data_IF_266969183355
#
_entry.id   IF_266969183355
#
_cell.length_a   1.000
_cell.length_b   1.000
_cell.length_c   1.000
_cell.angle_alpha   90.00
_cell.angle_beta   90.00
_cell.angle_gamma   90.00
#
_symmetry.space_group_name_H-M   'P 1'
#
loop_
_entity.id
_entity.type
_entity.pdbx_description
1 polymer ?
#
# COMPACT_ATOMS: atom_id res chain seq x y z
N UNK A 1 -49.77 -5.70 -2.33
CA UNK A 1 -48.50 -5.17 -1.74
C UNK A 1 -47.26 -5.31 -2.31
N UNK A 2 -47.53 -6.30 -3.79
CA UNK A 2 -46.48 -5.85 -4.67
C UNK A 2 -45.98 -4.64 -5.52
N UNK A 3 -46.90 -3.66 -6.10
CA UNK A 3 -46.49 -2.73 -6.59
C UNK A 3 -45.55 -1.80 -5.75
N UNK A 4 -45.81 -1.60 -4.75
CA UNK A 4 -45.05 -0.56 -3.66
C UNK A 4 -43.68 -0.96 -3.59
N UNK A 5 -43.57 -2.60 -3.39
CA UNK A 5 -42.21 -3.05 -3.30
C UNK A 5 -41.61 -2.78 -4.76
N UNK A 6 -42.13 -2.61 -6.11
CA UNK A 6 -41.58 -2.85 -7.34
C UNK A 6 -40.87 -1.11 -7.17
N UNK A 7 -41.71 -0.36 -7.35
CA UNK A 7 -41.86 1.36 -7.30
C UNK A 7 -40.46 1.65 -6.24
N UNK A 8 -40.75 1.08 -4.83
CA UNK A 8 -39.43 1.24 -4.17
C UNK A 8 -38.04 0.88 -4.53
N UNK A 9 -37.90 -0.16 -5.02
CA UNK A 9 -36.80 -1.10 -5.72
C UNK A 9 -36.45 -0.24 -6.88
N UNK A 10 -36.97 0.50 -7.87
CA UNK A 10 -36.88 1.26 -9.16
C UNK A 10 -36.62 2.76 -8.80
N UNK A 11 -36.91 3.23 -7.86
CA UNK A 11 -36.35 4.45 -7.31
C UNK A 11 -35.07 3.81 -6.33
N UNK A 12 -35.41 3.63 -5.66
CA UNK A 12 -34.05 2.84 -4.91
C UNK A 12 -32.46 3.05 -5.77
N UNK A 13 -33.29 2.07 -7.11
CA UNK A 13 -31.77 1.38 -8.07
C UNK A 13 -31.50 2.60 -9.19
N UNK A 14 -32.79 3.27 -9.72
CA UNK A 14 -32.67 4.62 -10.15
C UNK A 14 -31.84 5.91 -9.28
N UNK A 15 -31.88 5.91 -8.49
CA UNK A 15 -30.79 6.70 -7.30
C UNK A 15 -29.28 6.17 -7.31
N UNK A 16 -29.47 4.62 -6.75
CA UNK A 16 -28.24 4.25 -7.30
C UNK A 16 -27.46 4.89 -8.41
N UNK A 17 -27.91 4.20 -9.43
CA UNK A 17 -27.19 4.53 -10.39
C UNK A 17 -26.62 5.68 -11.15
N UNK A 18 -27.74 6.84 -10.39
CA UNK A 18 -27.59 8.55 -10.55
C UNK A 18 -25.71 8.68 -9.45
N UNK A 19 -25.92 7.62 -8.13
CA UNK A 19 -24.56 8.13 -7.52
C UNK A 19 -23.61 7.33 -8.43
N UNK A 20 -23.45 5.86 -9.07
CA UNK A 20 -22.63 5.35 -9.40
C UNK A 20 -22.45 6.17 -10.94
N UNK A 21 -23.04 7.34 -11.38
CA UNK A 21 -22.57 7.84 -12.75
C UNK A 21 -21.98 9.13 -12.10
N UNK A 22 -22.58 10.05 -11.19
CA UNK A 22 -21.45 10.46 -10.39
C UNK A 22 -20.50 10.41 -10.20
N UNK A 23 -19.89 9.29 -9.48
CA UNK A 23 -19.11 8.52 -8.38
C UNK A 23 -18.71 7.26 -9.71
N UNK A 24 -18.25 7.09 -10.87
CA UNK A 24 -17.87 6.01 -11.38
C UNK A 24 -16.75 4.63 -10.51
N UNK A 25 -15.96 5.64 -10.00
CA UNK A 25 -15.12 4.50 -8.98
C UNK A 25 -15.59 3.85 -7.75
N UNK A 26 -17.41 3.64 -7.63
CA UNK A 26 -17.92 2.94 -6.60
C UNK A 26 -18.50 2.10 -6.95
N UNK A 27 -19.03 1.88 -8.31
CA UNK A 27 -19.60 0.81 -8.98
C UNK A 27 -18.77 -0.72 -9.09
N UNK A 28 -17.39 -1.10 -9.39
CA UNK A 28 -16.31 -1.76 -9.43
C UNK A 28 -16.64 -1.97 -8.04
N UNK A 29 -16.92 -3.51 -7.44
CA UNK A 29 -17.02 -3.97 -5.84
C UNK A 29 -15.46 -4.18 -5.71
N UNK A 30 -13.89 -4.06 -6.73
CA UNK A 30 -13.02 -4.30 -6.55
C UNK A 30 -12.02 -2.89 -6.55
N UNK A 31 -12.81 -2.22 -7.15
CA UNK A 31 -12.44 -0.36 -6.95
C UNK A 31 -13.10 -0.05 -5.85
N UNK A 32 -14.41 -0.15 -5.03
CA UNK A 32 -15.01 -0.13 -3.83
C UNK A 32 -14.27 -0.58 -2.94
N UNK A 33 -14.10 -2.27 -2.42
CA UNK A 33 -13.37 -2.64 -1.52
C UNK A 33 -11.85 -1.80 -1.53
N UNK A 34 -10.88 -1.88 -2.50
CA UNK A 34 -10.01 -0.83 -2.53
C UNK A 34 -9.99 0.81 -1.96
N UNK A 35 -11.07 1.28 -2.25
CA UNK A 35 -10.82 2.71 -1.91
C UNK A 35 -11.78 2.77 -0.33
N UNK A 36 -12.80 1.22 -0.14
CA UNK A 36 -13.13 1.76 1.41
C UNK A 36 -11.82 1.25 1.95
N UNK A 37 -10.89 0.77 1.62
CA UNK A 37 -9.39 0.10 2.56
C UNK A 37 -8.49 1.52 2.42
N UNK A 38 -8.44 1.95 1.58
CA UNK A 38 -7.60 3.22 0.95
C UNK A 38 -8.50 3.96 2.02
N UNK A 39 -9.76 4.77 1.52
CA UNK A 39 -10.10 4.99 3.16
C UNK A 39 -10.32 4.75 4.61
N UNK A 40 -10.08 3.57 4.50
CA UNK A 40 -9.81 3.07 5.99
C UNK A 40 -8.63 3.27 6.68
N UNK A 41 -7.69 3.36 5.81
CA UNK A 41 -5.84 2.84 5.88
C UNK A 41 -5.53 4.54 5.95
N UNK A 42 -6.18 5.30 5.72
CA UNK A 42 -6.37 7.06 5.74
C UNK A 42 -6.65 7.32 7.13
N UNK A 43 -7.58 6.85 7.11
CA UNK A 43 -8.68 7.22 8.41
C UNK A 43 -7.97 6.93 9.54
N UNK A 44 -7.27 5.09 9.37
CA UNK A 44 -5.81 4.79 10.50
C UNK A 44 -4.82 5.43 10.59
N UNK A 45 -4.42 6.03 9.94
CA UNK A 45 -3.40 7.08 9.50
C UNK A 45 -3.55 8.22 10.58
N UNK A 46 -4.81 9.15 10.17
CA UNK A 46 -5.10 10.24 11.15
C UNK A 46 -5.87 9.79 12.22
N UNK A 47 -6.33 8.74 12.22
CA UNK A 47 -6.22 8.05 13.95
C UNK A 47 -5.10 8.25 14.60
N UNK A 48 -4.05 6.91 14.09
CA UNK A 48 -2.53 6.89 14.76
C UNK A 48 -2.21 8.97 15.46
N UNK A 49 -2.11 9.20 14.05
CA UNK A 49 -1.22 11.10 14.10
C UNK A 49 -2.29 11.36 15.07
N UNK A 50 -3.47 11.34 15.15
CA UNK A 50 -4.43 12.31 15.88
C UNK A 50 -4.51 11.80 17.17
N UNK A 51 -4.43 10.53 17.56
CA UNK A 51 -3.88 9.93 19.33
C UNK A 51 -2.78 10.27 19.23
N UNK A 52 -1.82 10.29 18.81
CA UNK A 52 -0.05 10.86 18.57
C UNK A 52 -0.43 12.43 19.35
N UNK A 53 -0.78 13.28 18.77
CA UNK A 53 -1.25 14.85 18.92
C UNK A 53 -2.35 14.46 20.24
N UNK A 54 -3.03 14.00 20.40
CA UNK A 54 -3.83 13.88 21.62
C UNK A 54 -2.94 13.38 23.01
N UNK A 55 -2.30 12.18 22.70
CA UNK A 55 -1.46 12.03 23.78
C UNK A 55 -0.11 12.32 24.63
N UNK A 56 0.23 13.85 23.08
CA UNK A 56 1.50 13.98 22.96
C UNK A 56 1.90 15.31 22.79
N UNK A 57 0.82 16.26 22.72
CA UNK A 57 0.70 17.26 22.67
C UNK A 57 1.31 18.36 23.07
N UNK A 58 1.73 18.38 23.97
CA UNK A 58 2.66 19.33 24.97
C UNK A 58 4.19 19.01 24.40
N UNK A 59 4.67 17.79 24.28
CA UNK A 59 6.17 17.92 23.85
C UNK A 59 6.20 17.86 22.27
N UNK A 60 5.30 17.36 21.28
CA UNK A 60 5.21 17.72 19.93
C UNK A 60 5.06 19.10 20.10
N UNK A 61 4.64 20.31 20.39
CA UNK A 61 4.41 21.30 20.20
C UNK A 61 5.92 22.15 20.33
N UNK A 62 6.41 21.48 22.04
CA UNK A 62 7.82 21.64 21.91
C UNK A 62 8.46 21.74 20.75
N UNK A 63 8.72 20.44 20.33
CA UNK A 63 9.90 19.99 19.23
C UNK A 63 9.14 20.75 17.90
N UNK A 64 8.22 20.97 17.47
CA UNK A 64 7.77 21.52 16.46
C UNK A 64 8.23 23.29 16.62
N UNK A 65 8.49 23.57 17.90
CA UNK A 65 8.79 24.76 18.14
C UNK A 65 10.31 25.21 18.16
N UNK A 66 11.33 24.18 18.28
CA UNK A 66 12.49 23.69 18.38
C UNK A 66 13.45 24.12 17.35
N UNK A 67 12.78 22.93 16.04
CA UNK A 67 13.04 22.20 15.09
C UNK A 67 12.17 22.30 13.95
N UNK A 68 11.81 23.43 13.41
CA UNK A 68 10.93 23.69 12.24
C UNK A 68 11.08 22.50 10.96
N UNK A 69 12.42 22.31 10.94
CA UNK A 69 12.63 21.83 9.54
C UNK A 69 12.42 20.67 9.64
N UNK A 70 12.17 20.02 10.83
CA UNK A 70 11.08 18.44 10.58
C UNK A 70 9.83 18.52 10.06
N UNK A 71 9.09 19.20 10.77
CA UNK A 71 7.85 19.48 10.08
C UNK A 71 7.87 20.28 8.30
N UNK A 72 8.83 20.87 8.08
CA UNK A 72 9.13 20.99 6.66
C UNK A 72 9.27 19.59 5.76
N UNK A 73 10.04 18.69 6.69
CA UNK A 73 10.77 17.62 5.92
C UNK A 73 9.46 16.76 5.56
N UNK A 74 8.32 16.29 6.69
CA UNK A 74 7.19 15.48 6.75
C UNK A 74 6.10 16.08 5.86
N UNK A 75 5.87 17.34 5.49
CA UNK A 75 5.31 18.44 4.31
C UNK A 75 5.78 17.77 2.97
N UNK A 76 6.79 18.26 2.73
CA UNK A 76 7.53 17.96 1.38
C UNK A 76 7.51 16.49 0.83
N UNK A 77 8.06 15.92 1.98
CA UNK A 77 7.96 14.19 1.53
C UNK A 77 6.43 14.09 1.13
N UNK A 78 5.04 14.34 1.86
CA UNK A 78 3.53 13.88 1.81
C UNK A 78 3.54 14.84 0.10
N UNK A 79 3.80 16.13 -0.26
CA UNK A 79 3.86 16.76 -1.54
C UNK A 79 4.38 16.01 -2.72
N UNK A 80 5.64 15.56 -2.23
CA UNK A 80 6.31 14.55 -3.28
C UNK A 80 5.11 13.48 -3.42
N UNK A 81 5.17 12.72 -2.77
CA UNK A 81 3.89 11.31 -2.83
C UNK A 81 3.06 11.60 -3.88
N UNK A 82 2.42 13.23 -3.65
CA UNK A 82 1.08 13.44 -4.03
C UNK A 82 1.50 13.94 -5.85
N UNK A 83 3.13 14.24 -5.93
CA UNK A 83 2.95 14.61 -7.55
C UNK A 83 3.66 13.51 -7.98
N UNK A 84 4.26 12.48 -6.97
CA UNK A 84 4.93 11.11 -8.05
C UNK A 84 3.33 10.27 -8.33
N UNK A 85 2.41 10.45 -7.69
CA UNK A 85 0.98 9.52 -8.10
C UNK A 85 0.68 10.28 -9.60
N UNK A 86 0.63 11.36 -9.81
CA UNK A 86 -0.11 11.61 -11.37
C UNK A 86 1.38 11.99 -12.09
N UNK A 87 2.66 11.66 -11.60
CA UNK A 87 3.18 11.43 -13.24
C UNK A 87 3.33 9.44 -13.32
N UNK A 88 3.12 9.11 -12.29
CA UNK A 88 3.19 7.32 -12.78
C UNK A 88 2.00 7.15 -13.70
N UNK A 89 1.13 8.22 -13.82
CA UNK A 89 -0.57 7.72 -14.44
C UNK A 89 -0.35 7.54 -15.66
N UNK A 90 0.64 7.64 -16.59
CA UNK A 90 0.69 7.32 -17.85
C UNK A 90 2.31 7.38 -18.56
N UNK A 91 2.09 6.33 -19.66
CA UNK A 91 3.40 5.93 -20.55
C UNK A 91 3.21 4.22 -21.25
N UNK A 92 3.71 4.20 -22.40
CA UNK A 92 3.93 2.97 -23.36
C UNK A 92 3.95 3.10 -25.19
N UNK A 93 4.17 2.14 -25.51
CA UNK A 93 3.71 0.85 -25.99
C UNK A 93 4.68 -0.52 -25.56
N UNK A 94 5.67 -1.05 -26.41
CA UNK A 94 4.55 -2.44 -27.47
C UNK A 94 5.32 -3.45 -27.72
N UNK A 95 5.26 -4.48 -28.24
CA UNK A 95 3.89 -5.41 -29.02
C UNK A 95 4.12 -7.07 -29.08
N UNK A 96 2.19 -7.26 -28.84
CA UNK A 96 2.07 -8.92 -28.75
C UNK A 96 0.91 -8.82 -28.43
N UNK A 97 -0.13 -9.28 -29.20
CA UNK A 97 -1.39 -8.78 -29.34
C UNK A 97 -2.30 -9.62 -27.78
N UNK A 98 -3.08 -8.72 -27.00
CA UNK A 98 -4.02 -9.32 -26.09
C UNK A 98 -5.55 -10.03 -26.35
N UNK A 99 -6.17 -10.78 -26.38
CA UNK A 99 -7.26 -10.34 -26.35
C UNK A 99 -8.51 -9.85 -26.06
N UNK A 100 -8.26 -9.44 -24.40
CA UNK A 100 -9.12 -9.23 -23.31
C UNK A 100 -9.39 -7.90 -24.20
N UNK A 101 -8.15 -7.36 -23.90
CA UNK A 101 -8.05 -5.69 -23.95
C UNK A 101 -8.31 -5.12 -25.29
N UNK A 102 -7.68 -5.88 -26.61
CA UNK A 102 -7.61 -6.02 -27.95
C UNK A 102 -6.41 -4.91 -28.06
N UNK A 103 -5.20 -5.00 -27.04
CA UNK A 103 -4.22 -3.90 -27.21
C UNK A 103 -2.72 -4.73 -27.75
N UNK A 104 -1.91 -4.18 -27.97
CA UNK A 104 -0.62 -4.79 -28.53
C UNK A 104 0.35 -5.17 -27.60
N UNK A 105 0.92 -6.06 -26.22
CA UNK A 105 1.15 -6.07 -25.33
C UNK A 105 2.58 -5.77 -25.90
N UNK A 106 3.04 -5.23 -24.73
CA UNK A 106 4.72 -4.90 -25.13
C UNK A 106 5.44 -6.40 -24.59
N UNK A 107 6.53 -6.66 -25.01
CA UNK A 107 7.62 -7.70 -24.41
C UNK A 107 8.25 -7.36 -23.21
N UNK A 108 7.46 -8.95 -22.19
CA UNK A 108 7.56 -8.53 -20.98
C UNK A 108 6.13 -8.40 -20.20
N UNK A 109 5.54 -7.68 -20.92
CA UNK A 109 3.96 -7.25 -20.29
C UNK A 109 3.17 -8.19 -20.17
N UNK A 110 2.36 -8.08 -19.55
CA UNK A 110 1.00 -9.60 -19.07
C UNK A 110 -0.24 -8.83 -19.09
N UNK A 111 -1.75 -9.65 -19.45
CA UNK A 111 -2.67 -8.43 -18.85
C UNK A 111 -2.77 -9.44 -17.08
N UNK A 112 -3.59 -8.83 -16.26
CA UNK A 112 -3.71 -8.85 -15.18
C UNK A 112 -5.35 -8.61 -15.25
N UNK A 113 -6.08 -9.99 -14.60
CA UNK A 113 -7.56 -10.13 -14.15
C UNK A 113 -8.32 -9.06 -13.45
N UNK A 114 -7.22 -8.57 -12.52
CA UNK A 114 -7.65 -8.30 -10.87
C UNK A 114 -7.41 -6.89 -11.40
N UNK A 115 -7.28 -6.52 -12.12
CA UNK A 115 -7.12 -5.05 -12.69
C UNK A 115 -7.42 -4.69 -13.83
N UNK A 116 -8.00 -5.53 -14.86
CA UNK A 116 -8.42 -5.53 -16.05
C UNK A 116 -7.90 -4.80 -16.79
N UNK A 117 -6.19 -5.03 -16.83
CA UNK A 117 -5.40 -4.07 -17.86
C UNK A 117 -4.17 -4.91 -17.89
N UNK A 118 -3.86 -4.39 -19.34
CA UNK A 118 -2.64 -4.92 -19.84
C UNK A 118 -1.06 -4.22 -18.75
N UNK A 119 0.00 -4.66 -18.40
CA UNK A 119 1.14 -3.97 -17.68
C UNK A 119 2.05 -4.36 -17.99
N UNK A 120 2.91 -3.41 -18.61
CA UNK A 120 4.60 -3.81 -19.61
C UNK A 120 5.38 -4.02 -17.98
N UNK A 121 6.22 -4.88 -18.13
CA UNK A 121 7.26 -6.05 -18.01
C UNK A 121 6.28 -6.35 -15.96
N UNK A 122 5.41 -7.06 -16.45
CA UNK A 122 4.74 -7.75 -15.26
C UNK A 122 5.10 -8.49 -14.46
N UNK A 123 5.10 -8.10 -13.23
CA UNK A 123 6.16 -8.87 -11.87
C UNK A 123 4.98 -9.50 -11.02
N UNK A 124 3.96 -8.57 -10.28
CA UNK A 124 3.07 -9.78 -9.81
C UNK A 124 1.74 -8.67 -9.61
N UNK A 125 1.08 -8.88 -9.44
CA UNK A 125 -0.44 -8.24 -8.66
C UNK A 125 0.16 -8.56 -7.15
N UNK A 126 0.24 -7.22 -6.73
CA UNK A 126 0.49 -7.31 -5.26
C UNK A 126 -0.78 -6.78 -4.44
N UNK A 127 -1.67 -8.10 -3.62
CA UNK A 127 -2.59 -7.41 -3.07
C UNK A 127 -2.29 -7.32 -1.86
N UNK A 128 -1.60 -6.42 -0.96
CA UNK A 128 -1.17 -5.53 -0.07
C UNK A 128 -0.93 -4.16 -0.48
N UNK A 129 -0.84 -4.02 -2.01
CA UNK A 129 -1.03 -2.66 -2.74
C UNK A 129 -1.83 -2.13 -3.49
N UNK A 130 -2.95 -3.33 -3.71
CA UNK A 130 -4.48 -3.41 -4.70
C UNK A 130 -3.74 -2.61 -6.36
N UNK A 131 -2.55 -3.27 -6.59
CA UNK A 131 -2.17 -2.85 -7.67
C UNK A 131 -1.01 -4.16 -8.49
N UNK A 132 -1.18 -4.00 -9.72
CA UNK A 132 0.32 -4.51 -9.93
C UNK A 132 1.41 -3.89 -10.12
N UNK A 133 2.21 -4.79 -9.66
CA UNK A 133 4.08 -4.21 -9.76
C UNK A 133 4.51 -4.64 -11.22
N UNK A 134 5.13 -3.92 -11.85
CA UNK A 134 5.68 -3.70 -13.27
C UNK A 134 6.63 -2.05 -13.60
N UNK A 135 6.85 -2.14 -14.56
CA UNK A 135 8.22 -1.08 -15.28
C UNK A 135 7.44 0.18 -14.72
N UNK A 136 6.71 0.34 -14.63
CA UNK A 136 6.26 1.98 -14.18
C UNK A 136 5.97 1.93 -12.44
N UNK A 137 6.27 1.31 -12.12
CA UNK A 137 6.24 1.17 -10.51
C UNK A 137 7.06 0.02 -9.52
N UNK A 138 8.17 -0.46 -10.43
CA UNK A 138 8.59 -1.59 -9.45
C UNK A 138 10.14 -0.99 -9.24
N UNK A 139 10.27 0.07 -9.23
CA UNK A 139 11.74 0.65 -8.79
C UNK A 139 10.59 1.27 -7.13
N UNK A 140 9.67 2.14 -7.33
CA UNK A 140 9.25 3.09 -6.15
C UNK A 140 8.42 1.51 -5.22
N UNK A 141 8.65 0.29 -5.56
CA UNK A 141 8.05 -0.82 -5.17
C UNK A 141 9.23 -1.17 -4.04
N UNK A 142 10.17 -1.20 -5.03
CA UNK A 142 11.92 -1.69 -4.26
C UNK A 142 11.90 -1.05 -2.74
N UNK A 143 11.91 0.55 -3.43
CA UNK A 143 11.54 1.49 -2.00
C UNK A 143 11.03 1.36 -0.99
N UNK A 144 9.54 1.19 -1.48
CA UNK A 144 8.31 0.85 -0.61
C UNK A 144 9.05 -0.22 1.19
N UNK A 145 9.51 -1.27 0.42
CA UNK A 145 9.80 -2.74 1.00
C UNK A 145 10.77 -2.12 1.88
N UNK A 146 12.12 -1.54 1.50
CA UNK A 146 13.26 -0.85 1.78
C UNK A 146 12.74 -0.26 3.45
N UNK A 147 11.81 0.94 3.48
CA UNK A 147 11.27 1.83 3.69
C UNK A 147 10.61 1.12 5.15
N UNK A 148 9.64 0.09 5.01
CA UNK A 148 9.03 -0.92 6.02
C UNK A 148 9.75 -1.08 6.09
N UNK A 149 10.92 -2.32 5.70
CA UNK A 149 11.68 -2.68 6.58
C UNK A 149 12.56 -2.24 7.86
N UNK A 150 13.34 -0.36 7.39
CA UNK A 150 14.03 0.24 8.21
C UNK A 150 13.07 0.68 9.53
N UNK A 151 11.71 1.01 8.67
CA UNK A 151 10.70 1.80 10.26
C UNK A 151 10.60 0.12 10.65
N UNK A 152 10.24 -1.30 10.26
CA UNK A 152 10.59 -2.03 10.90
C UNK A 152 11.63 -2.17 12.07
N UNK A 153 12.59 -2.42 11.78
CA UNK A 153 13.80 -2.42 11.93
C UNK A 153 14.52 -1.44 13.40
N UNK A 154 13.86 -0.03 13.42
CA UNK A 154 13.60 1.22 13.98
C UNK A 154 13.03 0.49 15.09
N UNK A 155 11.44 0.32 15.05
CA UNK A 155 10.44 -0.04 15.99
C UNK A 155 10.97 -1.14 16.57
N UNK A 156 12.11 -2.38 16.62
CA UNK A 156 12.28 -3.22 16.87
C UNK A 156 13.16 -2.89 17.86
N UNK A 157 14.52 -2.27 17.05
CA UNK A 157 15.41 -1.01 18.16
C UNK A 157 14.79 -0.48 19.71
N UNK A 158 13.25 -0.01 19.22
CA UNK A 158 12.88 0.96 20.23
C UNK A 158 12.44 0.09 21.21
N UNK A 159 11.64 -1.07 20.68
CA UNK A 159 10.86 -2.25 21.82
C UNK A 159 11.95 -2.91 22.83
N UNK A 160 13.52 -3.43 22.15
CA UNK A 160 14.26 -3.59 23.16
C UNK A 160 14.75 -2.64 24.15
N UNK A 161 15.20 -1.38 23.62
CA UNK A 161 15.73 0.08 24.17
C UNK A 161 14.47 0.28 25.43
N UNK A 162 13.54 0.40 25.21
CA UNK A 162 12.45 0.59 26.56
C UNK A 162 11.82 -0.55 27.14
N UNK A 163 12.13 -1.81 26.26
CA UNK A 163 12.23 -3.07 27.60
C UNK A 163 13.51 -3.49 28.48
N UNK A 164 15.01 -2.63 27.80
CA UNK A 164 15.99 -2.45 28.72
C UNK A 164 15.75 -1.11 29.62
N UNK A 165 15.67 -0.24 29.75
CA UNK A 165 15.28 0.62 30.13
C UNK A 165 14.12 0.83 31.76
N UNK A 166 13.14 0.55 31.72
CA UNK A 166 12.58 0.40 32.42
C UNK A 166 12.52 -1.24 33.12
N UNK A 167 13.36 -1.44 34.19
CA UNK A 167 12.94 -2.90 35.16
C UNK A 167 11.65 -2.77 36.00
N UNK A 168 11.81 -1.64 36.29
CA UNK A 168 10.46 -1.34 38.15
C UNK A 168 8.59 -1.52 37.31
N UNK A 169 8.32 -1.59 36.15
CA UNK A 169 6.95 -1.85 35.70
C UNK A 169 6.37 -3.39 35.99
N UNK A 170 5.30 -3.38 36.12
CA UNK A 170 4.39 -4.52 36.25
C UNK A 170 4.72 -5.75 34.85
N UNK A 171 4.96 -7.18 35.23
CA UNK A 171 5.28 -7.93 34.69
C UNK A 171 4.53 -8.38 33.18
N UNK A 172 3.18 -7.51 33.18
CA UNK A 172 1.81 -8.05 32.09
C UNK A 172 2.55 -7.07 31.28
N UNK A 173 3.16 -5.86 31.45
CA UNK A 173 3.79 -4.89 30.22
C UNK A 173 4.59 -5.86 30.01
N UNK A 174 5.90 -6.27 30.02
CA UNK A 174 7.00 -6.88 29.54
C UNK A 174 5.88 -7.82 28.44
N UNK A 175 4.96 -8.81 29.25
CA UNK A 175 4.36 -10.11 28.44
C UNK A 175 3.96 -9.57 27.03
N UNK A 176 3.13 -8.40 26.93
CA UNK A 176 2.23 -7.30 26.18
C UNK A 176 3.56 -6.99 24.85
N UNK A 177 5.13 -6.81 25.46
CA UNK A 177 6.14 -5.88 24.84
C UNK A 177 6.97 -6.59 24.34
N UNK A 178 6.82 -8.07 25.02
CA UNK A 178 7.25 -9.31 24.16
C UNK A 178 6.66 -9.93 22.87
N UNK A 179 5.56 -9.77 23.25
CA UNK A 179 4.54 -10.66 22.54
C UNK A 179 4.42 -9.55 21.10
N UNK A 180 4.14 -8.22 21.13
CA UNK A 180 4.63 -7.76 20.27
C UNK A 180 5.88 -7.41 19.22
N UNK A 181 7.10 -7.34 19.96
CA UNK A 181 8.72 -7.75 19.79
C UNK A 181 8.54 -8.77 18.57
N UNK A 182 8.07 -10.34 19.64
CA UNK A 182 8.21 -11.18 18.50
C UNK A 182 7.34 -11.19 17.09
N UNK A 183 6.25 -10.95 17.07
CA UNK A 183 5.31 -10.03 15.80
C UNK A 183 6.02 -9.60 14.82
N UNK A 184 6.46 -8.36 15.30
CA UNK A 184 7.80 -7.41 15.07
C UNK A 184 8.58 -7.93 14.05
N UNK A 185 9.22 -9.01 14.69
CA UNK A 185 10.64 -9.64 14.61
C UNK A 185 10.09 -10.86 13.40
N UNK A 186 9.55 -11.41 13.57
CA UNK A 186 8.74 -12.30 12.49
C UNK A 186 8.58 -11.46 10.84
N UNK A 187 7.52 -10.15 11.10
CA UNK A 187 7.47 -8.89 10.17
C UNK A 187 8.86 -8.51 9.17
N UNK A 188 9.73 -8.48 10.35
CA UNK A 188 11.09 -7.81 9.83
C UNK A 188 11.99 -8.64 9.33
N UNK A 189 11.74 -10.00 9.30
CA UNK A 189 12.27 -11.45 8.88
C UNK A 189 11.27 -11.44 7.29
N UNK A 190 10.26 -11.44 7.11
CA UNK A 190 9.96 -11.61 6.02
C UNK A 190 10.17 -10.30 4.64
N UNK A 191 9.95 -8.89 5.66
CA UNK A 191 10.59 -7.54 4.89
C UNK A 191 11.92 -8.05 4.36
N UNK A 192 13.04 -8.13 4.95
CA UNK A 192 14.22 -8.37 4.66
C UNK A 192 13.89 -9.59 3.52
N UNK A 193 13.67 -10.99 3.88
CA UNK A 193 13.43 -12.16 2.86
C UNK A 193 13.08 -11.51 1.03
N UNK A 194 12.13 -10.60 1.82
CA UNK A 194 11.41 -9.54 -0.04
C UNK A 194 12.23 -8.91 -0.74
N UNK A 195 13.01 -8.28 0.56
CA UNK A 195 13.89 -7.02 -0.03
C UNK A 195 14.92 -7.36 -0.49
N UNK A 196 15.33 -9.08 -0.02
CA UNK A 196 16.66 -9.59 -0.64
C UNK A 196 16.20 -9.93 -1.88
N UNK A 197 14.54 -10.97 -2.28
CA UNK A 197 14.42 -11.12 -3.10
C UNK A 197 14.10 -10.47 -4.70
N UNK A 198 13.24 -9.27 -4.00
CA UNK A 198 13.60 -8.19 -5.04
C UNK A 198 14.65 -7.49 -5.73
N UNK A 199 15.75 -7.70 -4.76
CA UNK A 199 17.06 -6.71 -5.44
C UNK A 199 17.66 -7.75 -5.90
N UNK A 200 17.49 -8.51 -6.13
CA UNK A 200 18.27 -10.01 -6.57
C UNK A 200 17.13 -9.98 -8.13
N UNK A 201 16.41 -9.97 -8.44
CA UNK A 201 15.59 -9.83 -9.24
C UNK A 201 15.67 -8.66 -10.24
N UNK A 202 15.85 -7.35 -9.17
CA UNK A 202 16.31 -6.26 -9.77
C UNK A 202 17.68 -6.20 -10.55
N UNK A 203 18.61 -7.41 -9.99
CA UNK A 203 20.21 -6.94 -10.44
C UNK A 203 20.26 -8.02 -11.35
N UNK A 204 19.10 -9.23 -11.44
CA UNK A 204 19.81 -9.89 -12.38
C UNK A 204 18.44 -9.59 -13.89
N UNK A 205 17.79 -8.41 -13.89
CA UNK A 205 16.70 -7.79 -14.43
C UNK A 205 15.80 -8.97 -15.02
N UNK A 206 15.43 -9.94 -14.23
CA UNK A 206 14.23 -10.39 -14.18
C UNK A 206 12.89 -9.95 -13.56
N UNK A 207 11.56 -10.54 -13.70
CA UNK A 207 10.55 -10.26 -13.11
C UNK A 207 9.88 -11.50 -12.04
N UNK A 208 9.36 -11.43 -11.10
CA UNK A 208 8.62 -12.68 -10.64
C UNK A 208 8.15 -13.60 -11.15
N UNK A 209 6.88 -12.81 -12.12
CA UNK A 209 6.33 -13.65 -13.28
C UNK A 209 7.46 -14.50 -13.99
N UNK A 210 8.28 -13.84 -14.75
CA UNK A 210 9.41 -14.58 -15.78
C UNK A 210 10.09 -15.72 -15.17
N UNK A 211 10.37 -15.67 -13.55
CA UNK A 211 11.79 -16.42 -12.62
C UNK A 211 10.43 -17.79 -12.79
N UNK A 212 9.15 -17.26 -12.41
CA UNK A 212 8.46 -18.46 -12.03
C UNK A 212 7.90 -19.13 -13.19
N UNK A 213 7.95 -18.32 -14.51
CA UNK A 213 7.49 -18.91 -15.49
C UNK A 213 8.82 -19.99 -16.27
N UNK A 214 10.16 -19.53 -16.29
CA UNK A 214 11.21 -20.52 -16.44
C UNK A 214 11.02 -21.40 -15.94
N UNK A 215 10.68 -21.90 -14.76
CA UNK A 215 10.36 -23.09 -13.77
C UNK A 215 9.29 -23.42 -14.28
N UNK A 216 8.66 -23.30 -15.07
CA UNK A 216 7.13 -24.06 -15.79
C UNK A 216 7.20 -24.72 -17.06
N UNK A 217 8.63 -24.67 -17.91
CA UNK A 217 9.15 -25.27 -18.97
C UNK A 217 10.45 -25.76 -18.89
#
# INVERSE_FOLDING_TARGET
>A
MTMVVGVCREIRDRVSDRCFNWFPCLSDPARRSSLCLKVALVMIHMIYVGVLFLLDSDNLIRTAKRDPWYIGLYLFLYVATLVQYFVTAGSSPGQWTCTYCSVLQPPRAKHCHDCDKCVLQFDHHCVWLGTCIGQGNHCQFWWYILEETTLCLWTVILYIAYLKANISRSWWMDAIMILLLITLSISLVFLVLLLLFHSYLALTNQTTYELVRRRRI
#
